data_IF_386917642135
#
_entry.id   IF_386917642135
#
_cell.length_a   1.000
_cell.length_b   1.000
_cell.length_c   1.000
_cell.angle_alpha   90.00
_cell.angle_beta   90.00
_cell.angle_gamma   90.00
#
_symmetry.space_group_name_H-M   'P 1'
#
loop_
_entity.id
_entity.type
_entity.pdbx_description
1 polymer ?
#
# COMPACT_ATOMS: atom_id res chain seq x y z
N UNK A 1 19.18 -45.74 61.61
CA UNK A 1 18.17 -45.70 60.31
C UNK A 1 16.69 -45.30 60.92
N UNK A 2 16.46 -43.63 60.37
CA UNK A 2 15.01 -43.38 61.03
C UNK A 2 14.45 -43.81 59.45
N UNK A 3 13.18 -44.13 59.46
CA UNK A 3 12.33 -44.12 58.95
C UNK A 3 11.07 -43.58 58.80
N UNK A 4 11.27 -42.06 58.33
CA UNK A 4 10.31 -41.04 57.93
C UNK A 4 8.93 -41.41 57.24
N UNK A 5 7.91 -41.95 57.91
CA UNK A 5 6.66 -41.91 57.40
C UNK A 5 6.09 -40.89 56.89
N UNK A 6 6.31 -40.41 55.72
CA UNK A 6 5.54 -39.61 55.21
C UNK A 6 3.26 -40.22 55.58
N UNK A 7 2.94 -39.37 55.12
CA UNK A 7 1.75 -39.01 55.73
C UNK A 7 0.84 -38.54 54.10
N UNK A 8 0.64 -39.28 53.80
CA UNK A 8 -0.03 -38.89 52.17
C UNK A 8 -1.68 -38.75 52.53
N UNK A 9 -1.80 -37.02 52.61
CA UNK A 9 -3.38 -36.98 53.06
C UNK A 9 -3.91 -36.84 51.55
N UNK A 10 -5.05 -38.22 51.63
CA UNK A 10 -5.27 -38.26 50.31
C UNK A 10 -6.91 -37.17 50.97
N UNK A 11 -7.00 -35.95 50.23
CA UNK A 11 -8.19 -35.40 49.78
C UNK A 11 -9.63 -36.16 49.51
N UNK A 12 -10.39 -35.72 50.72
CA UNK A 12 -11.69 -36.05 51.16
C UNK A 12 -12.22 -35.43 50.00
N UNK A 13 -12.56 -36.41 49.18
CA UNK A 13 -13.79 -35.44 48.07
C UNK A 13 -14.58 -35.53 48.77
N UNK A 14 -15.38 -34.17 48.90
CA UNK A 14 -16.77 -33.39 49.39
C UNK A 14 -17.63 -33.68 48.41
N UNK A 15 -18.58 -34.43 49.22
CA UNK A 15 -19.67 -35.41 48.31
C UNK A 15 -20.47 -34.18 47.93
N UNK A 16 -20.66 -32.93 48.29
CA UNK A 16 -21.83 -31.44 48.09
C UNK A 16 -20.42 -30.31 47.36
N UNK A 17 -19.71 -31.33 46.77
CA UNK A 17 -18.66 -30.48 45.84
C UNK A 17 -19.33 -30.51 43.69
N UNK A 18 -20.61 -30.14 44.08
CA UNK A 18 -21.10 -30.18 42.44
C UNK A 18 -20.64 -28.66 41.24
N UNK A 19 -20.26 -28.67 40.51
CA UNK A 19 -19.26 -28.09 40.05
C UNK A 19 -20.29 -28.14 38.55
N UNK A 20 -21.23 -27.49 38.57
CA UNK A 20 -21.97 -27.10 37.28
C UNK A 20 -21.18 -26.43 36.17
N UNK A 21 -21.27 -27.54 34.99
CA UNK A 21 -20.70 -27.50 34.08
C UNK A 21 -21.14 -27.79 33.07
N UNK A 22 -21.00 -26.89 31.82
CA UNK A 22 -21.61 -27.43 30.00
C UNK A 22 -21.70 -28.31 29.63
N UNK A 23 -22.41 -29.43 29.26
CA UNK A 23 -21.94 -30.73 28.56
C UNK A 23 -22.45 -30.81 27.46
N UNK A 24 -22.24 -31.72 26.44
CA UNK A 24 -22.62 -31.43 24.77
C UNK A 24 -22.97 -33.29 24.89
N UNK A 25 -23.75 -33.43 23.88
CA UNK A 25 -23.57 -34.81 23.42
C UNK A 25 -22.46 -35.74 21.71
N UNK A 26 -21.87 -35.98 22.43
CA UNK A 26 -21.02 -36.33 21.48
C UNK A 26 -21.15 -37.92 21.36
N UNK A 27 -21.85 -38.62 20.08
CA UNK A 27 -21.75 -40.09 19.98
C UNK A 27 -22.50 -41.03 20.27
N UNK A 28 -23.98 -39.65 21.07
CA UNK A 28 -24.47 -40.57 22.49
C UNK A 28 -24.16 -40.36 23.65
N UNK A 29 -23.10 -39.88 23.63
CA UNK A 29 -22.58 -39.90 25.40
C UNK A 29 -22.50 -37.92 25.77
N UNK A 30 -23.25 -37.93 27.26
CA UNK A 30 -22.64 -36.55 27.01
C UNK A 30 -21.26 -36.69 28.28
N UNK A 31 -20.50 -35.24 27.18
CA UNK A 31 -19.28 -35.12 27.55
C UNK A 31 -19.11 -33.68 28.43
N UNK A 32 -18.35 -33.24 29.31
CA UNK A 32 -18.19 -32.21 29.85
C UNK A 32 -17.59 -31.37 28.59
N UNK A 33 -18.08 -30.13 28.36
CA UNK A 33 -17.46 -29.00 27.80
C UNK A 33 -16.69 -27.97 28.57
N UNK A 34 -15.57 -27.44 27.88
CA UNK A 34 -15.48 -26.16 29.05
C UNK A 34 -14.69 -25.24 27.63
N UNK A 35 -15.13 -24.16 27.63
CA UNK A 35 -14.48 -23.24 26.65
C UNK A 35 -13.45 -22.90 27.76
N UNK A 36 -12.32 -23.13 26.47
CA UNK A 36 -10.88 -22.48 26.75
C UNK A 36 -10.74 -20.72 26.92
N UNK A 37 -10.04 -20.01 27.18
CA UNK A 37 -9.58 -19.16 27.42
C UNK A 37 -8.68 -18.88 26.06
N UNK A 38 -8.53 -18.37 25.52
CA UNK A 38 -7.87 -17.81 24.30
C UNK A 38 -6.56 -17.67 24.80
N UNK A 39 -5.46 -18.42 24.15
CA UNK A 39 -4.38 -18.24 24.10
C UNK A 39 -3.51 -17.93 22.88
N UNK A 40 -2.82 -16.62 23.13
CA UNK A 40 -1.84 -16.07 21.80
C UNK A 40 -0.51 -16.69 22.14
N UNK A 41 -0.11 -17.07 20.95
CA UNK A 41 1.20 -17.43 20.58
C UNK A 41 1.77 -17.22 19.94
N UNK A 42 3.21 -16.20 20.29
CA UNK A 42 3.78 -15.46 19.27
C UNK A 42 5.13 -16.28 18.76
N UNK A 43 5.00 -16.70 18.01
CA UNK A 43 6.72 -16.80 17.50
C UNK A 43 7.19 -16.19 17.17
N UNK A 44 8.44 -16.11 17.55
CA UNK A 44 9.80 -15.52 17.04
C UNK A 44 10.07 -15.61 15.23
N UNK A 45 9.91 -14.44 15.42
CA UNK A 45 9.82 -13.95 13.37
C UNK A 45 11.91 -14.22 13.14
N UNK A 46 12.11 -15.44 12.12
CA UNK A 46 12.95 -15.49 12.06
C UNK A 46 13.89 -14.18 11.08
N UNK A 47 15.07 -13.93 11.29
CA UNK A 47 16.11 -12.40 10.51
C UNK A 47 15.44 -12.34 8.94
N UNK A 48 15.14 -13.58 8.31
CA UNK A 48 15.03 -13.70 7.32
C UNK A 48 13.62 -12.97 6.85
N UNK A 49 12.34 -13.25 7.86
CA UNK A 49 11.00 -12.73 7.67
C UNK A 49 11.11 -11.63 8.37
N UNK A 50 11.69 -10.82 9.31
CA UNK A 50 12.09 -9.71 9.77
C UNK A 50 12.40 -8.55 8.70
N UNK A 51 13.41 -8.58 7.92
CA UNK A 51 13.96 -8.23 6.76
C UNK A 51 12.77 -8.08 5.75
N UNK A 52 12.11 -9.25 5.28
CA UNK A 52 11.14 -8.92 4.85
C UNK A 52 9.70 -8.28 5.03
N UNK A 53 9.25 -8.09 6.58
CA UNK A 53 8.31 -7.04 7.21
C UNK A 53 8.97 -6.15 7.03
N UNK A 54 10.24 -5.27 7.20
CA UNK A 54 11.16 -4.46 7.21
C UNK A 54 10.51 -3.68 5.73
N UNK A 55 10.62 -4.25 4.71
CA UNK A 55 11.14 -4.15 2.88
C UNK A 55 9.50 -3.92 2.95
N UNK A 56 8.73 -4.95 3.08
CA UNK A 56 7.32 -4.33 3.22
C UNK A 56 6.50 -3.19 3.59
N UNK A 57 7.00 -2.75 4.88
CA UNK A 57 6.41 -1.69 5.38
C UNK A 57 6.90 -0.62 5.09
N UNK A 58 8.54 -0.66 4.82
CA UNK A 58 8.68 0.44 3.95
C UNK A 58 8.26 0.72 2.43
N UNK A 59 7.30 -0.23 1.95
CA UNK A 59 6.69 0.29 0.62
C UNK A 59 5.20 0.35 1.51
N UNK A 60 5.03 -0.18 2.04
CA UNK A 60 3.43 0.51 2.12
C UNK A 60 3.42 1.66 3.31
N UNK A 61 4.45 2.40 3.59
CA UNK A 61 4.48 3.64 4.29
C UNK A 61 5.03 4.26 2.68
N UNK A 62 5.56 4.08 2.21
CA UNK A 62 5.76 5.06 0.62
C UNK A 62 4.72 5.08 -0.18
N UNK A 63 3.93 3.92 -0.24
CA UNK A 63 2.40 4.29 -1.04
C UNK A 63 1.23 5.16 -0.24
N UNK A 64 0.95 4.58 1.00
CA UNK A 64 0.64 5.52 1.82
C UNK A 64 0.90 7.28 1.93
N UNK A 65 1.84 7.69 1.66
CA UNK A 65 2.43 9.02 1.83
C UNK A 65 2.64 9.57 0.19
N UNK A 66 2.56 8.41 -0.56
CA UNK A 66 2.53 9.03 -2.09
C UNK A 66 1.60 9.02 -2.57
N UNK A 67 -0.04 8.08 -2.53
CA UNK A 67 -0.82 7.76 -3.10
C UNK A 67 -1.92 8.73 -3.56
N UNK A 68 -2.10 9.85 -2.32
CA UNK A 68 -3.01 11.43 -2.66
C UNK A 68 -2.59 12.13 -3.90
N UNK A 69 -0.99 12.39 -4.03
CA UNK A 69 -0.16 13.06 -4.64
C UNK A 69 -0.16 12.47 -6.20
N UNK A 70 0.03 10.95 -5.99
CA UNK A 70 -0.37 10.10 -7.30
C UNK A 70 -1.50 10.39 -7.89
N UNK A 71 -2.91 9.98 -7.19
CA UNK A 71 -4.22 10.58 -7.35
C UNK A 71 -4.43 12.12 -8.31
N UNK A 72 -3.83 12.80 -7.80
CA UNK A 72 -3.91 14.21 -8.21
C UNK A 72 -3.18 14.43 -9.28
N UNK A 73 -1.96 14.23 -8.79
CA UNK A 73 -1.22 14.10 -10.37
C UNK A 73 -2.31 13.63 -11.47
N UNK A 74 -2.37 12.13 -11.38
CA UNK A 74 -3.13 11.41 -12.47
C UNK A 74 -4.53 11.92 -12.85
N UNK A 75 -5.21 12.79 -12.43
CA UNK A 75 -6.91 13.67 -12.97
C UNK A 75 -6.21 15.00 -13.26
N UNK A 76 -4.80 15.67 -13.00
CA UNK A 76 -4.25 16.59 -14.05
C UNK A 76 -3.94 16.12 -15.32
N UNK A 77 -2.73 15.31 -15.02
CA UNK A 77 -2.22 14.40 -16.48
C UNK A 77 -3.69 14.01 -17.40
N UNK A 78 -4.51 13.09 -16.75
CA UNK A 78 -5.71 12.62 -17.28
C UNK A 78 -6.35 13.78 -18.53
N UNK A 79 -7.03 14.34 -17.69
CA UNK A 79 -7.71 16.26 -18.54
C UNK A 79 -6.76 16.75 -19.11
N UNK A 80 -5.27 16.61 -19.37
CA UNK A 80 -4.33 17.06 -20.36
C UNK A 80 -4.12 16.50 -21.51
N UNK A 81 -4.25 15.03 -21.18
CA UNK A 81 -4.54 14.16 -22.48
C UNK A 81 -5.70 13.94 -22.96
N UNK A 82 -6.89 14.22 -22.55
CA UNK A 82 -8.40 14.53 -23.00
C UNK A 82 -8.30 15.24 -23.69
N UNK A 83 -7.73 16.74 -23.41
CA UNK A 83 -7.67 18.03 -23.91
C UNK A 83 -6.89 17.81 -25.38
N UNK A 84 -5.97 17.53 -24.87
CA UNK A 84 -4.76 17.35 -26.25
C UNK A 84 -4.73 16.16 -26.98
N UNK A 85 -5.47 15.32 -27.30
CA UNK A 85 -6.51 14.61 -28.22
C UNK A 85 -7.10 15.09 -28.95
N UNK A 86 -7.74 16.34 -29.04
CA UNK A 86 -8.19 16.78 -29.79
C UNK A 86 -7.74 18.10 -30.83
N UNK A 87 -6.62 18.43 -30.14
CA UNK A 87 -5.56 19.51 -30.64
C UNK A 87 -4.36 18.94 -31.75
N UNK A 88 -4.61 19.26 -33.08
CA UNK A 88 -3.88 18.68 -33.63
C UNK A 88 -2.32 19.61 -33.94
N UNK A 89 -2.41 20.89 -33.69
CA UNK A 89 -1.16 22.11 -33.29
C UNK A 89 -0.60 21.99 -32.40
N UNK A 90 0.95 21.77 -32.30
CA UNK A 90 2.10 21.32 -31.67
C UNK A 90 2.18 22.60 -30.99
N UNK A 91 2.02 24.06 -31.28
CA UNK A 91 1.99 24.79 -30.71
C UNK A 91 0.78 25.28 -29.86
N UNK A 92 -0.38 25.30 -30.14
CA UNK A 92 -1.38 25.08 -29.29
C UNK A 92 -1.47 23.84 -27.97
N UNK A 93 -0.74 22.82 -28.46
CA UNK A 93 -0.58 21.93 -27.35
C UNK A 93 0.33 22.25 -26.55
N UNK A 94 1.70 22.58 -26.44
CA UNK A 94 2.58 23.80 -25.89
C UNK A 94 2.20 24.47 -24.86
N UNK A 95 1.31 25.71 -25.48
CA UNK A 95 0.53 26.55 -24.97
C UNK A 95 -0.37 26.33 -24.06
N UNK A 96 -0.99 25.16 -23.99
CA UNK A 96 -1.82 24.52 -22.94
C UNK A 96 -1.14 24.05 -22.14
N UNK A 97 -0.38 23.25 -22.26
CA UNK A 97 0.31 22.33 -21.08
C UNK A 97 0.78 23.41 -20.21
N UNK A 98 1.72 24.88 -20.80
CA UNK A 98 2.14 25.85 -20.64
C UNK A 98 0.88 26.64 -19.15
N UNK A 99 -0.13 26.62 -19.91
CA UNK A 99 -1.19 27.32 -19.42
C UNK A 99 -1.24 26.68 -18.12
N UNK A 100 -1.21 25.10 -17.88
CA UNK A 100 -0.83 24.02 -16.49
C UNK A 100 -0.34 24.10 -16.11
N UNK A 101 1.21 24.62 -16.23
CA UNK A 101 2.25 24.49 -15.91
C UNK A 101 2.40 25.21 -14.07
N UNK A 102 1.62 26.05 -14.30
CA UNK A 102 1.30 26.71 -12.89
C UNK A 102 0.53 25.91 -11.99
N UNK A 103 -0.54 25.09 -12.22
CA UNK A 103 -0.76 24.47 -11.20
C UNK A 103 -0.37 22.88 -10.70
N UNK A 104 0.58 22.36 -12.04
CA UNK A 104 1.46 21.07 -11.66
C UNK A 104 2.64 21.73 -10.63
N UNK A 105 3.01 22.89 -11.13
CA UNK A 105 4.09 22.76 -10.52
C UNK A 105 3.60 23.33 -8.32
N UNK A 106 2.46 24.04 -8.66
CA UNK A 106 1.43 24.07 -7.05
C UNK A 106 1.58 22.62 -6.76
N UNK A 107 1.12 22.21 -7.15
CA UNK A 107 0.50 20.46 -6.93
C UNK A 107 1.76 19.11 -6.27
N UNK A 108 2.85 19.73 -7.19
CA UNK A 108 3.57 18.82 -7.28
C UNK A 108 5.16 19.10 -6.68
N UNK A 109 5.51 20.69 -6.31
CA UNK A 109 6.61 21.25 -6.40
C UNK A 109 7.11 21.08 -4.78
N UNK A 110 6.41 21.36 -4.09
CA UNK A 110 6.24 21.21 -2.25
C UNK A 110 6.08 19.84 -1.93
N UNK A 111 5.18 18.77 -2.30
CA UNK A 111 5.16 17.96 -1.45
C UNK A 111 7.16 16.72 -2.72
N UNK A 112 6.83 17.08 -3.41
CA UNK A 112 8.33 16.65 -4.24
C UNK A 112 9.73 16.75 -3.32
N UNK A 113 9.86 18.15 -3.27
CA UNK A 113 11.18 18.14 -2.19
C UNK A 113 11.23 17.52 -0.65
N UNK A 114 10.34 16.92 -0.37
CA UNK A 114 10.37 16.38 1.06
C UNK A 114 10.12 14.83 1.18
N UNK A 115 9.67 14.09 -0.14
CA UNK A 115 9.96 12.84 -0.53
C UNK A 115 11.54 12.60 -0.44
N UNK A 116 11.73 11.27 0.29
CA UNK A 116 12.72 10.18 0.13
C UNK A 116 12.68 9.47 -1.80
N UNK A 117 14.16 9.81 -2.05
CA UNK A 117 14.36 9.18 -3.57
C UNK A 117 13.16 7.46 -3.55
N UNK A 118 13.44 6.86 -2.63
CA UNK A 118 12.65 5.80 -2.69
C UNK A 118 10.76 6.12 -2.64
N UNK A 119 10.75 7.15 -2.03
CA UNK A 119 8.96 7.70 -2.29
C UNK A 119 8.86 8.16 -3.47
N UNK A 120 9.90 8.73 -3.91
CA UNK A 120 10.06 9.72 -5.81
C UNK A 120 9.85 8.40 -6.38
N UNK A 121 10.49 7.30 -6.22
CA UNK A 121 10.46 6.02 -7.28
C UNK A 121 8.92 5.44 -7.29
N UNK A 122 8.25 5.35 -6.19
CA UNK A 122 6.76 4.62 -5.83
C UNK A 122 6.38 5.70 -6.19
N UNK A 123 5.90 6.70 -5.98
CA UNK A 123 5.06 7.83 -6.58
C UNK A 123 5.11 8.21 -8.24
N UNK A 124 6.39 7.42 -8.72
CA UNK A 124 5.86 7.74 -10.17
C UNK A 124 5.73 6.46 -11.12
N UNK A 125 5.53 5.18 -10.10
CA UNK A 125 4.73 4.04 -10.63
C UNK A 125 3.19 4.30 -10.40
N UNK A 126 2.94 5.12 -9.03
CA UNK A 126 1.67 5.15 -8.94
C UNK A 126 1.00 6.16 -9.78
N UNK A 127 1.97 7.34 -10.35
CA UNK A 127 1.59 7.93 -11.45
C UNK A 127 0.97 7.17 -12.59
N UNK A 128 2.37 6.75 -13.10
CA UNK A 128 1.52 6.16 -14.15
C UNK A 128 0.43 5.19 -14.38
N UNK A 129 0.60 3.95 -12.88
CA UNK A 129 -1.02 3.10 -12.62
C UNK A 129 -1.97 4.07 -12.73
N UNK A 130 -1.85 5.59 -12.48
CA UNK A 130 -3.34 6.57 -12.58
C UNK A 130 -3.28 7.15 -14.12
N UNK A 131 -2.27 7.12 -15.02
CA UNK A 131 -2.63 7.73 -16.16
C UNK A 131 -2.47 7.24 -17.20
N UNK A 132 -2.51 5.74 -16.85
CA UNK A 132 -2.27 4.16 -17.88
C UNK A 132 -0.94 4.36 -18.70
N UNK A 133 0.20 4.62 -18.40
CA UNK A 133 1.41 4.29 -18.78
C UNK A 133 1.82 5.84 -19.27
N UNK A 134 0.97 7.11 -19.47
CA UNK A 134 1.31 8.11 -20.68
C UNK A 134 1.93 9.06 -19.90
N UNK A 135 2.56 9.06 -18.48
CA UNK A 135 3.23 10.04 -18.34
C UNK A 135 4.20 10.47 -18.73
N UNK A 136 5.04 9.30 -19.36
CA UNK A 136 6.61 9.82 -19.91
C UNK A 136 6.23 10.45 -21.09
N UNK A 137 5.28 10.15 -21.85
CA UNK A 137 5.43 11.12 -22.70
C UNK A 137 4.80 12.83 -23.07
N UNK A 138 3.94 12.53 -21.60
CA UNK A 138 3.67 14.15 -21.20
C UNK A 138 4.90 14.74 -20.94
N UNK A 139 5.40 14.29 -19.92
CA UNK A 139 7.23 14.87 -19.56
C UNK A 139 7.98 15.40 -20.39
N UNK A 140 7.77 14.30 -21.43
CA UNK A 140 8.71 14.34 -22.69
C UNK A 140 8.39 15.68 -23.18
N UNK A 141 6.97 16.09 -23.59
CA UNK A 141 6.39 17.03 -24.58
C UNK A 141 6.41 18.64 -23.14
N UNK A 142 6.62 18.19 -21.78
CA UNK A 142 7.18 19.02 -21.10
C UNK A 142 8.13 19.79 -21.46
N UNK A 143 9.04 19.41 -22.27
CA UNK A 143 10.13 19.53 -21.74
C UNK A 143 10.90 20.76 -22.64
N UNK A 144 10.42 21.68 -22.75
CA UNK A 144 10.32 23.05 -23.27
C UNK A 144 9.99 24.18 -22.39
N UNK A 145 8.71 23.98 -21.17
CA UNK A 145 8.23 24.58 -20.38
C UNK A 145 8.31 24.74 -18.62
N UNK A 146 9.00 23.57 -18.69
CA UNK A 146 9.82 23.37 -16.96
C UNK A 146 10.90 24.02 -16.47
N UNK A 147 10.63 24.77 -15.47
CA UNK A 147 11.92 25.30 -14.62
C UNK A 147 12.86 23.99 -14.32
N UNK A 148 14.08 24.67 -15.47
CA UNK A 148 15.06 23.28 -14.85
C UNK A 148 15.59 22.47 -13.64
N UNK A 149 14.67 23.53 -12.40
CA UNK A 149 14.60 22.59 -11.03
C UNK A 149 13.75 21.50 -10.91
N UNK A 150 12.36 21.96 -11.56
CA UNK A 150 11.35 21.10 -11.14
C UNK A 150 12.13 19.67 -12.14
N UNK A 151 12.58 19.97 -13.56
CA UNK A 151 12.88 18.89 -14.38
C UNK A 151 14.14 17.97 -13.85
N UNK A 152 15.24 18.94 -13.07
CA UNK A 152 16.59 17.98 -12.44
C UNK A 152 15.51 17.71 -11.06
N UNK A 153 14.63 17.67 -10.80
CA UNK A 153 13.95 16.71 -9.36
C UNK A 153 13.38 16.23 -9.77
N UNK A 154 12.68 15.98 -11.10
CA UNK A 154 12.07 14.90 -11.66
C UNK A 154 13.02 13.88 -12.82
N UNK A 155 14.35 14.33 -13.26
CA UNK A 155 15.23 13.95 -13.90
C UNK A 155 16.06 12.76 -12.82
N UNK A 156 16.44 13.09 -12.06
CA UNK A 156 16.58 12.78 -10.47
C UNK A 156 15.77 11.33 -10.14
N UNK A 157 14.74 11.58 -10.31
CA UNK A 157 13.92 10.58 -9.77
C UNK A 157 13.74 9.18 -10.97
N UNK A 158 14.00 10.25 -11.99
CA UNK A 158 13.84 9.38 -13.51
C UNK A 158 14.69 8.53 -13.85
N UNK A 159 15.53 8.68 -13.62
CA UNK A 159 17.06 8.14 -14.69
C UNK A 159 17.03 6.93 -15.06
N UNK A 160 16.29 6.00 -13.88
CA UNK A 160 16.19 4.29 -14.35
C UNK A 160 14.68 3.86 -14.57
N UNK A 161 13.68 4.18 -14.16
CA UNK A 161 12.26 3.60 -14.26
C UNK A 161 11.24 4.11 -14.76
N UNK A 162 11.62 5.39 -15.50
CA UNK A 162 10.04 5.68 -16.36
C UNK A 162 9.32 5.35 -17.62
N UNK A 163 10.46 4.20 -18.24
CA UNK A 163 10.16 3.73 -19.09
C UNK A 163 9.49 2.22 -18.86
N UNK A 164 9.19 1.82 -17.48
CA UNK A 164 8.64 0.75 -17.03
C UNK A 164 7.49 0.93 -16.80
N UNK A 165 6.60 0.32 -17.85
CA UNK A 165 4.84 0.53 -17.60
C UNK A 165 4.54 -0.20 -15.95
N UNK A 166 3.63 0.35 -15.61
CA UNK A 166 3.15 -0.26 -14.43
C UNK A 166 2.79 -1.89 -14.78
N UNK A 167 2.77 -2.52 -14.12
CA UNK A 167 1.87 -4.05 -14.34
C UNK A 167 1.57 -4.97 -12.55
N UNK A 168 0.42 -4.33 -12.85
CA UNK A 168 -0.73 -4.65 -11.73
C UNK A 168 -0.55 -6.29 -11.24
N UNK A 169 -0.14 -6.94 -11.88
CA UNK A 169 -0.50 -8.67 -12.12
C UNK A 169 0.79 -9.46 -11.63
N UNK A 170 1.99 -8.51 -12.29
CA UNK A 170 3.30 -9.21 -12.02
C UNK A 170 3.85 -7.98 -10.94
N UNK A 171 5.04 -7.49 -11.69
CA UNK A 171 6.06 -6.94 -11.01
C UNK A 171 5.81 -5.42 -9.69
N UNK A 172 4.24 -5.26 -9.56
CA UNK A 172 3.73 -3.83 -9.06
C UNK A 172 2.74 -4.43 -8.38
N UNK A 173 2.55 -5.96 -8.57
CA UNK A 173 1.56 -6.48 -7.75
C UNK A 173 1.08 -6.26 -6.19
N UNK A 174 2.63 -6.21 -5.24
CA UNK A 174 2.84 -6.20 -4.16
C UNK A 174 1.91 -4.12 -4.11
N UNK A 175 2.41 -3.28 -5.06
CA UNK A 175 2.23 -2.07 -4.72
C UNK A 175 0.66 -1.55 -5.01
N UNK A 176 -0.21 -2.44 -5.37
CA UNK A 176 -1.54 -2.34 -6.04
C UNK A 176 -2.19 -3.24 -5.02
N UNK A 177 -1.76 -4.01 -4.25
CA UNK A 177 -2.83 -4.48 -2.65
C UNK A 177 -2.59 -3.28 -1.98
N UNK A 178 -1.53 -2.88 -1.97
CA UNK A 178 -1.28 -1.65 -0.78
C UNK A 178 -2.25 -0.44 -1.77
N UNK A 179 -2.34 0.07 -2.59
CA UNK A 179 -3.07 0.25 -3.55
C UNK A 179 -4.47 0.67 -2.58
N UNK A 180 -5.17 -0.66 -3.28
CA UNK A 180 -6.71 -1.01 -2.73
C UNK A 180 -6.60 -1.35 -1.07
N UNK A 181 -5.92 -0.95 -0.34
CA UNK A 181 -5.61 -0.82 1.05
C UNK A 181 -6.23 0.54 1.86
N UNK A 182 -5.22 1.02 0.65
CA UNK A 182 -5.21 3.06 0.87
C UNK A 182 -6.73 3.22 0.30
N UNK A 183 -7.18 2.34 -0.62
CA UNK A 183 -8.54 3.17 -1.41
C UNK A 183 -9.54 2.95 -0.32
N UNK A 184 -9.46 1.52 0.13
CA UNK A 184 -10.75 0.95 1.06
C UNK A 184 -11.20 2.32 1.86
N UNK A 185 -9.58 2.11 2.87
CA UNK A 185 -9.30 3.41 4.00
C UNK A 185 -9.90 4.19 3.70
N UNK A 186 -9.57 4.97 2.84
CA UNK A 186 -9.70 6.36 2.51
C UNK A 186 -10.88 6.41 1.67
N UNK A 187 -11.70 5.29 1.06
CA UNK A 187 -12.98 5.59 0.96
C UNK A 187 -13.35 6.22 -0.70
N UNK A 188 -11.88 5.55 -1.58
CA UNK A 188 -11.66 6.38 -2.64
C UNK A 188 -11.88 5.22 -3.56
N UNK A 189 -13.05 6.02 -4.57
CA UNK A 189 -13.29 5.02 -5.86
C UNK A 189 -12.29 4.63 -6.82
N UNK A 190 -12.71 3.51 -6.82
CA UNK A 190 -11.37 2.94 -8.00
C UNK A 190 -11.96 3.77 -8.90
N UNK A 191 -10.78 4.45 -9.97
CA UNK A 191 -10.97 5.47 -11.52
C UNK A 191 -10.78 4.08 -12.54
N UNK A 192 -11.57 4.00 -13.41
CA UNK A 192 -11.89 3.23 -14.68
C UNK A 192 -10.95 2.84 -14.77
N UNK A 193 -9.82 1.67 -14.81
CA UNK A 193 -8.70 1.21 -15.43
C UNK A 193 -9.15 1.31 -17.02
N UNK A 194 -8.47 2.46 -17.69
CA UNK A 194 -8.35 2.47 -19.12
C UNK A 194 -7.40 1.01 -18.99
N UNK A 195 -8.06 0.53 -19.85
CA UNK A 195 -7.46 -1.07 -20.52
C UNK A 195 -7.16 0.06 -21.97
N UNK A 196 -5.34 0.09 -21.52
CA UNK A 196 -4.74 0.53 -23.18
C UNK A 196 -5.41 -0.79 -24.15
N UNK A 197 -5.99 0.08 -25.27
CA UNK A 197 -6.10 -0.76 -26.45
C UNK A 197 -4.95 -0.89 -27.11
#
# INVERSE_FOLDING_TARGET
MLCSVQFIYAQQKNINDTIKTQAIIYEGDTIEMKTLEFVFTYARLTAAQMKANAKYNRLRNAVYVTYPYARRAGAVMNDINEKMANVKSKDERKNYIKSREKELKKEFSDPLTNLSVYQGKVLMKLINRETGNNCYEIIKEYKGGVTARLYQTVAFFFDSNLKQSYDADTDDATIENIVKEVQRMYGYSNPPHSKAM
#
